data_IF_836423936766
#
_entry.id   IF_836423936766
#
_cell.length_a   1.000
_cell.length_b   1.000
_cell.length_c   1.000
_cell.angle_alpha   90.00
_cell.angle_beta   90.00
_cell.angle_gamma   90.00
#
_symmetry.space_group_name_H-M   'P 1'
#
loop_
_entity.id
_entity.type
_entity.pdbx_description
1 polymer ?
#
# COMPACT_ATOMS: atom_id res chain seq x y z
N UNK A 1 -10.19 15.44 3.40
CA UNK A 1 -10.62 13.45 3.48
C UNK A 1 -11.05 12.57 4.28
N UNK A 2 -12.34 13.24 4.50
CA UNK A 2 -13.03 12.25 5.31
C UNK A 2 -14.70 11.90 4.02
N UNK A 3 -14.71 11.00 3.94
CA UNK A 3 -15.57 10.54 3.10
C UNK A 3 -17.29 10.84 3.75
N UNK A 4 -17.97 11.69 2.58
CA UNK A 4 -18.90 13.04 3.46
C UNK A 4 -20.20 11.95 4.35
N UNK A 5 -19.89 11.54 5.24
CA UNK A 5 -20.91 10.48 5.72
C UNK A 5 -20.97 10.78 7.24
N UNK A 6 -21.29 11.12 7.93
CA UNK A 6 -21.17 11.43 9.47
C UNK A 6 -20.99 9.98 10.36
N UNK A 7 -20.83 9.18 9.87
CA UNK A 7 -20.39 7.49 9.99
C UNK A 7 -19.41 6.87 10.07
N UNK A 8 -18.47 6.99 11.29
CA UNK A 8 -17.29 6.82 11.70
C UNK A 8 -16.80 5.22 11.24
N UNK A 9 -17.65 4.78 11.53
CA UNK A 9 -17.69 3.21 11.76
C UNK A 9 -18.03 2.73 10.32
N UNK A 10 -18.43 3.20 9.69
CA UNK A 10 -18.93 2.76 7.96
C UNK A 10 -17.48 2.91 7.52
N UNK A 11 -17.06 4.32 7.53
CA UNK A 11 -15.52 4.35 6.88
C UNK A 11 -14.79 3.55 7.48
N UNK A 12 -14.17 3.13 8.50
CA UNK A 12 -13.31 2.43 9.45
C UNK A 12 -13.61 1.01 8.93
N UNK A 13 -15.07 0.67 8.48
CA UNK A 13 -15.04 -0.77 7.79
C UNK A 13 -14.46 -0.84 5.95
N UNK A 14 -14.93 0.09 5.44
CA UNK A 14 -14.21 0.75 3.92
C UNK A 14 -12.84 0.65 4.22
N UNK A 15 -12.30 1.16 5.16
CA UNK A 15 -10.63 1.48 4.70
C UNK A 15 -10.31 -0.03 4.95
N UNK A 16 -10.81 -0.59 6.47
CA UNK A 16 -9.98 -2.26 6.39
C UNK A 16 -9.94 -2.77 5.05
N UNK A 17 -12.01 -2.90 4.61
CA UNK A 17 -11.67 -3.88 3.50
C UNK A 17 -11.15 -3.37 2.61
N UNK A 18 -10.67 -2.20 2.06
CA UNK A 18 -9.58 -1.51 1.03
C UNK A 18 -8.05 -1.84 1.10
N UNK A 19 -7.85 -2.19 2.41
CA UNK A 19 -6.51 -2.46 2.98
C UNK A 19 -6.63 -3.82 3.01
N UNK A 20 -7.30 -4.82 3.03
CA UNK A 20 -6.79 -6.61 3.08
C UNK A 20 -7.95 -7.09 1.72
N UNK A 21 -8.24 -6.83 1.51
CA UNK A 21 -9.17 -7.46 -0.07
C UNK A 21 -9.47 -5.88 -0.80
N UNK A 22 -7.92 -5.42 -1.28
CA UNK A 22 -7.94 -4.84 -2.49
C UNK A 22 -7.95 -5.51 -4.11
N UNK A 23 -9.12 -4.69 -4.62
CA UNK A 23 -9.61 -5.28 -6.07
C UNK A 23 -8.04 -5.50 -7.14
N UNK A 24 -7.28 -4.69 -6.78
CA UNK A 24 -5.87 -5.09 -7.31
C UNK A 24 -4.95 -5.46 -6.66
N UNK A 25 -4.50 -6.84 -6.76
CA UNK A 25 -3.78 -7.56 -5.79
C UNK A 25 -2.25 -6.75 -6.08
N UNK A 26 -1.78 -6.75 -7.25
CA UNK A 26 -0.63 -6.42 -7.45
C UNK A 26 -0.76 -4.90 -8.87
N UNK A 27 0.18 -3.82 -9.11
CA UNK A 27 0.33 -2.94 -10.23
C UNK A 27 1.60 -3.15 -10.82
N UNK A 28 2.07 -3.01 -12.06
CA UNK A 28 2.82 -3.03 -12.43
C UNK A 28 3.78 -2.03 -13.69
N UNK A 29 4.80 -1.57 -13.65
CA UNK A 29 5.29 -0.69 -14.41
C UNK A 29 6.65 -1.00 -15.29
N UNK A 30 6.90 -0.80 -16.30
CA UNK A 30 8.56 -1.33 -17.14
C UNK A 30 9.01 0.35 -17.03
N UNK A 31 10.15 0.03 -16.18
CA UNK A 31 11.35 0.66 -16.24
C UNK A 31 11.50 1.58 -17.65
N UNK A 32 11.66 2.77 -17.78
CA UNK A 32 11.72 3.60 -18.84
C UNK A 32 13.41 3.41 -19.28
N UNK A 33 13.80 3.73 -18.09
CA UNK A 33 15.76 3.77 -17.94
C UNK A 33 16.61 2.93 -17.49
N UNK A 34 18.04 2.56 -16.84
CA UNK A 34 18.39 1.87 -16.28
C UNK A 34 18.33 2.74 -14.98
N UNK A 35 18.06 2.24 -13.82
CA UNK A 35 18.15 2.54 -12.72
C UNK A 35 18.24 1.82 -11.33
N UNK A 36 18.65 2.78 -10.25
CA UNK A 36 19.12 1.60 -9.03
C UNK A 36 18.01 2.15 -8.04
N UNK A 37 16.93 1.36 -7.71
CA UNK A 37 16.39 1.66 -6.59
C UNK A 37 17.30 1.26 -4.95
N UNK A 38 16.77 2.03 -4.14
CA UNK A 38 17.17 2.35 -2.74
C UNK A 38 16.18 1.09 -2.55
N UNK A 39 16.81 0.18 -1.45
CA UNK A 39 15.57 -0.69 -0.47
C UNK A 39 15.59 -0.07 0.97
N UNK A 40 14.36 0.34 1.28
CA UNK A 40 14.13 0.42 2.98
C UNK A 40 14.60 -0.66 4.05
N UNK A 41 14.64 -1.40 3.49
CA UNK A 41 15.25 -2.79 4.16
C UNK A 41 16.20 -3.64 3.49
N UNK A 42 17.28 -3.99 3.82
CA UNK A 42 18.03 -4.53 3.09
C UNK A 42 17.57 -5.98 2.81
N UNK A 43 17.95 -6.25 1.51
CA UNK A 43 17.54 -7.83 1.36
C UNK A 43 18.53 -8.79 0.65
N UNK A 44 18.45 -10.34 1.33
CA UNK A 44 19.45 -11.29 0.71
C UNK A 44 19.34 -11.81 -0.60
N UNK A 45 20.47 -11.53 -1.23
CA UNK A 45 20.33 -11.82 -2.80
C UNK A 45 20.93 -13.51 -2.62
N UNK A 46 20.62 -14.18 -4.06
CA UNK A 46 20.50 -15.75 -4.15
C UNK A 46 22.25 -15.65 -3.99
N UNK A 47 23.17 -15.24 -3.79
CA UNK A 47 24.46 -15.50 -3.90
C UNK A 47 24.91 -15.17 -1.96
N UNK A 48 24.14 -14.80 -1.17
CA UNK A 48 23.86 -14.84 0.13
C UNK A 48 24.47 -13.52 0.82
N UNK A 49 24.32 -12.48 -0.20
CA UNK A 49 24.90 -11.24 -0.10
C UNK A 49 23.63 -10.31 0.10
N UNK A 50 24.27 -9.14 1.83
CA UNK A 50 23.06 -8.50 2.18
C UNK A 50 23.04 -7.21 1.13
N UNK A 51 22.03 -6.88 0.19
CA UNK A 51 22.37 -5.67 -0.33
C UNK A 51 20.97 -4.29 0.17
N UNK A 52 21.47 -3.76 -0.02
CA UNK A 52 20.23 -2.34 0.20
C UNK A 52 19.88 -1.22 -1.21
N UNK A 53 20.28 -1.86 -2.50
CA UNK A 53 19.85 -1.26 -3.43
C UNK A 53 19.51 -2.78 -4.46
N UNK A 54 18.77 -2.11 -5.55
CA UNK A 54 18.64 -2.95 -6.95
C UNK A 54 18.64 -2.06 -8.08
N UNK A 55 19.56 -2.89 -9.01
CA UNK A 55 19.53 -2.28 -10.02
C UNK A 55 18.50 -2.57 -10.72
N UNK A 56 18.00 -2.23 -12.06
CA UNK A 56 17.12 -2.65 -12.70
C UNK A 56 17.68 -1.60 -14.30
N UNK A 57 17.61 -2.70 -15.48
CA UNK A 57 17.25 -1.95 -16.79
C UNK A 57 16.04 -1.18 -17.71
N UNK A 58 16.67 -0.79 -17.97
CA UNK A 58 15.47 -0.25 -19.71
C UNK A 58 14.52 -1.43 -19.61
N UNK A 59 12.94 -1.17 -19.95
CA UNK A 59 12.46 -2.52 -19.84
C UNK A 59 12.59 -3.58 -19.56
N UNK A 60 12.80 -3.48 -18.05
CA UNK A 60 12.84 -4.25 -17.79
C UNK A 60 11.13 -3.89 -16.41
N UNK A 61 10.07 -5.25 -16.41
CA UNK A 61 8.88 -4.80 -15.73
C UNK A 61 9.34 -5.13 -14.17
N UNK A 62 8.59 -4.06 -13.09
CA UNK A 62 8.32 -3.83 -12.13
C UNK A 62 7.06 -4.09 -11.51
N UNK A 63 6.67 -5.16 -10.37
CA UNK A 63 5.56 -5.51 -9.67
C UNK A 63 5.67 -4.90 -8.49
N UNK A 64 4.54 -4.09 -8.16
CA UNK A 64 4.32 -4.18 -6.56
C UNK A 64 3.34 -4.17 -6.05
N UNK A 65 3.39 -5.70 -5.74
CA UNK A 65 2.21 -6.23 -4.44
C UNK A 65 1.42 -5.41 -3.83
N UNK A 66 0.25 -4.76 -3.94
CA UNK A 66 -0.69 -4.06 -3.25
C UNK A 66 -0.72 -5.15 -2.05
N UNK A 67 -1.15 -5.97 -1.43
CA UNK A 67 -2.08 -6.72 -0.67
C UNK A 67 -1.21 -7.12 -0.12
N UNK A 68 0.40 -7.52 -0.51
CA UNK A 68 1.52 -7.81 0.61
C UNK A 68 1.95 -6.89 1.24
N UNK A 69 2.05 -5.43 0.82
CA UNK A 69 2.25 -4.67 1.29
C UNK A 69 0.98 -3.70 2.21
N UNK A 70 -0.12 -3.95 1.89
CA UNK A 70 -0.88 -3.95 2.96
C UNK A 70 -1.53 -4.43 4.31
N UNK A 71 -1.01 -6.20 4.27
CA UNK A 71 -1.25 -6.73 5.05
C UNK A 71 0.21 -7.35 5.75
N UNK A 72 1.07 -6.29 5.22
CA UNK A 72 2.39 -6.74 5.78
C UNK A 72 3.01 -6.52 7.07
N UNK A 73 3.19 -7.34 8.03
CA UNK A 73 3.12 -7.31 9.43
C UNK A 73 4.34 -6.91 9.83
N UNK A 74 4.95 -6.38 9.09
CA UNK A 74 6.61 -5.02 8.79
C UNK A 74 5.90 -3.72 9.39
N UNK A 75 5.21 -3.56 8.14
CA UNK A 75 4.45 -2.23 8.13
C UNK A 75 3.20 -2.11 9.27
N UNK A 76 2.36 -3.01 9.32
CA UNK A 76 0.99 -2.71 9.87
C UNK A 76 1.12 -3.42 10.93
N UNK A 77 1.91 -3.79 11.20
CA UNK A 77 2.07 -4.44 12.86
C UNK A 77 1.65 -5.78 13.07
N UNK A 78 1.29 -6.58 14.50
CA UNK A 78 1.37 -7.91 14.60
C UNK A 78 -0.53 -8.09 14.11
N UNK A 79 -0.83 -7.46 14.38
CA UNK A 79 -2.57 -7.49 13.63
C UNK A 79 -2.67 -7.10 12.22
N UNK A 80 -1.99 -6.85 11.56
CA UNK A 80 -2.30 -6.77 9.75
C UNK A 80 -2.77 -7.90 8.94
N UNK A 81 -3.37 -9.14 9.53
CA UNK A 81 -3.73 -10.17 8.79
C UNK A 81 -5.01 -10.05 9.55
N UNK A 82 -5.73 -9.48 10.34
CA UNK A 82 -6.72 -9.41 11.00
C UNK A 82 -8.04 -8.54 10.60
N UNK A 83 -8.72 -8.76 10.95
CA UNK A 83 -10.01 -7.25 10.29
C UNK A 83 -10.38 -6.56 11.46
N UNK A 84 -9.55 -5.40 11.35
CA UNK A 84 -9.90 -4.68 12.34
C UNK A 84 -10.37 -3.34 12.31
N UNK A 85 -11.06 -3.09 11.73
CA UNK A 85 -11.70 -1.41 11.41
C UNK A 85 -11.76 -0.56 12.62
N UNK A 86 -11.78 -0.91 13.56
CA UNK A 86 -11.07 -0.32 14.79
C UNK A 86 -9.94 0.77 14.55
N UNK A 87 -9.05 -0.07 13.97
CA UNK A 87 -7.65 0.87 13.36
C UNK A 87 -7.89 2.02 12.96
N UNK A 88 -9.09 2.64 12.35
CA UNK A 88 -9.40 3.40 11.70
C UNK A 88 -10.20 4.73 12.80
N UNK A 89 -10.55 4.23 14.40
CA UNK A 89 -11.80 5.14 14.82
C UNK A 89 -10.50 5.61 15.59
N UNK A 90 -10.28 4.41 16.36
CA UNK A 90 -9.34 4.66 17.72
C UNK A 90 -8.03 4.73 17.50
N UNK A 91 -7.45 4.45 17.09
CA UNK A 91 -5.54 4.30 16.64
C UNK A 91 -5.99 5.62 15.77
N UNK A 92 -6.83 6.49 14.95
CA UNK A 92 -6.63 7.20 13.96
C UNK A 92 -5.96 6.78 12.71
N UNK A 93 -6.00 5.76 12.49
CA UNK A 93 -5.43 5.25 10.95
C UNK A 93 -4.44 4.01 10.99
N UNK A 94 -3.58 4.67 10.18
CA UNK A 94 -2.46 4.12 9.60
C UNK A 94 -1.18 4.16 11.19
N UNK A 95 -0.26 3.74 11.40
CA UNK A 95 0.97 3.34 12.83
C UNK A 95 1.83 2.93 12.18
N UNK A 96 3.41 3.67 12.20
CA UNK A 96 4.36 3.41 12.44
C UNK A 96 4.97 3.11 10.75
N UNK A 97 5.49 2.02 10.36
CA UNK A 97 5.70 2.36 8.66
C UNK A 97 4.35 2.54 7.88
N UNK A 98 3.69 1.73 8.29
CA UNK A 98 2.59 2.21 6.98
C UNK A 98 2.70 3.56 6.67
N UNK A 99 2.44 4.95 7.65
CA UNK A 99 2.42 5.94 7.70
C UNK A 99 3.62 6.62 6.21
N UNK A 100 4.41 5.99 6.07
CA UNK A 100 5.44 6.33 5.14
C UNK A 100 4.48 5.81 3.65
N UNK A 101 3.94 5.25 3.78
CA UNK A 101 3.13 5.12 2.35
C UNK A 101 2.11 6.35 1.99
N UNK A 102 1.99 7.14 1.15
CA UNK A 102 1.47 8.46 0.75
C UNK A 102 0.22 8.46 -0.06
N UNK A 103 -0.30 7.21 -0.41
CA UNK A 103 -1.41 6.82 -1.19
C UNK A 103 -2.24 7.22 -0.25
N UNK A 104 -3.74 7.17 -1.04
CA UNK A 104 -5.05 7.03 0.42
C UNK A 104 -5.12 6.53 1.37
N UNK A 105 -5.05 7.20 2.19
CA UNK A 105 -5.26 6.78 3.43
C UNK A 105 -4.21 5.60 4.00
N UNK A 106 -3.02 5.78 3.76
CA UNK A 106 -1.46 5.50 3.75
C UNK A 106 -1.82 3.64 2.98
N UNK A 107 -3.02 3.89 1.82
CA UNK A 107 -3.21 2.29 1.13
C UNK A 107 -2.74 2.71 -0.34
N UNK A 108 -2.13 1.43 -1.05
CA UNK A 108 -1.97 1.26 -1.89
C UNK A 108 -3.16 0.90 -3.01
N UNK A 109 -3.94 0.68 -2.59
CA UNK A 109 -5.08 0.03 -3.36
C UNK A 109 -5.52 0.76 -4.25
N UNK A 110 -5.57 2.23 -4.13
CA UNK A 110 -5.80 3.40 -5.13
C UNK A 110 -4.51 3.85 -6.24
N UNK A 111 -3.49 2.88 -5.86
CA UNK A 111 -1.57 3.53 -6.05
C UNK A 111 -1.84 4.90 -5.54
N UNK A 112 -0.31 5.31 -6.09
CA UNK A 112 0.42 6.20 -4.99
C UNK A 112 1.12 7.31 -6.45
N UNK A 113 0.92 8.47 -6.39
CA UNK A 113 1.79 9.32 -7.52
C UNK A 113 0.70 9.60 -9.16
N UNK A 114 1.77 9.85 -9.69
CA UNK A 114 0.70 10.46 -11.42
C UNK A 114 -0.34 9.41 -11.89
N UNK A 115 0.21 8.66 -11.39
CA UNK A 115 -0.93 7.22 -11.94
C UNK A 115 -2.12 6.78 -11.35
N UNK A 116 -2.35 7.56 -9.99
CA UNK A 116 -3.03 7.58 -8.67
C UNK A 116 -4.28 7.10 -9.56
N UNK A 117 -5.19 6.04 -9.02
CA UNK A 117 -6.49 6.09 -8.93
C UNK A 117 -7.69 7.09 -9.26
N UNK A 118 -8.31 7.76 -11.06
CA UNK A 118 -9.01 8.67 -11.06
C UNK A 118 -10.36 8.04 -10.49
N UNK A 119 -10.91 7.02 -10.59
CA UNK A 119 -12.12 6.45 -9.88
C UNK A 119 -12.18 6.27 -8.49
N UNK A 120 -10.83 6.18 -7.50
CA UNK A 120 -11.26 6.77 -5.86
C UNK A 120 -12.22 6.99 -5.25
N UNK A 121 -12.54 8.59 -5.85
CA UNK A 121 -13.61 9.05 -5.35
C UNK A 121 -15.21 8.37 -5.40
N UNK A 122 -14.84 8.33 -6.68
CA UNK A 122 -16.46 7.33 -6.97
C UNK A 122 -16.33 5.87 -6.73
N UNK A 123 -15.60 5.00 -6.29
CA UNK A 123 -15.59 4.06 -5.40
C UNK A 123 -15.71 4.06 -4.09
N UNK A 124 -15.40 5.18 -3.66
CA UNK A 124 -15.28 4.87 -1.92
C UNK A 124 -16.91 5.77 -1.86
N UNK A 125 -17.41 6.64 -2.40
CA UNK A 125 -18.97 6.84 -2.87
C UNK A 125 -20.06 5.57 -2.88
N UNK A 126 -19.47 4.92 -3.84
CA UNK A 126 -20.40 3.90 -4.02
C UNK A 126 -20.12 2.46 -3.53
N UNK A 127 -19.07 2.62 -2.05
CA UNK A 127 -19.20 1.54 -1.19
C UNK A 127 -19.86 1.04 -0.65
#
# INVERSE_FOLDING_TARGET
>A
DQLSSNLPHLDAVVHEVLRMHPPLWETTGVAADNDIIPLSVPVRTTDNKLVDRISIVAGQTVSVAIHTVNCSTSIWGADAKEFKPQRWVDEGGAQGKAKEIQGYCHLLTFTDGPRTCLGRAFALAEF
#
